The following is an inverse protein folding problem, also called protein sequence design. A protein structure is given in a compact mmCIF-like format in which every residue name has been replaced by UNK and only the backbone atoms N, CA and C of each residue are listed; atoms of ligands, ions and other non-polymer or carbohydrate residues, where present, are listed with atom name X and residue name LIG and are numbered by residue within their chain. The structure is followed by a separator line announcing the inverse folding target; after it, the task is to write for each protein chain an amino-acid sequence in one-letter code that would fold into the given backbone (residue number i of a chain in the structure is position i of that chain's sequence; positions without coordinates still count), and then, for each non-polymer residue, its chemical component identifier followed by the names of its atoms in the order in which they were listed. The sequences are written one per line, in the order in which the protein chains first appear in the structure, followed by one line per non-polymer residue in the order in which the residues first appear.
data_IF_140008886345
#
_entry.id   IF_140008886345
#
_cell.length_a   1.000
_cell.length_b   1.000
_cell.length_c   1.000
_cell.angle_alpha   90.00
_cell.angle_beta   90.00
_cell.angle_gamma   90.00
#
_symmetry.space_group_name_H-M   'P 1'
#
loop_
_entity.id
_entity.type
_entity.pdbx_description
1 polymer ?
#
# COMPACT_ATOMS: atom_id res chain seq x y z
N UNK A 1 -91.66 25.06 -29.96
CA UNK A 1 -90.21 24.70 -30.25
C UNK A 1 -89.01 25.22 -29.52
N UNK A 2 -89.41 26.10 -28.02
CA UNK A 2 -88.51 26.48 -27.25
C UNK A 2 -87.98 25.68 -26.52
N UNK A 3 -88.74 24.73 -26.05
CA UNK A 3 -87.88 23.86 -25.02
C UNK A 3 -86.87 22.84 -25.90
N UNK A 4 -87.09 22.31 -27.13
CA UNK A 4 -85.73 21.66 -28.03
C UNK A 4 -84.51 22.64 -27.50
N UNK A 5 -84.79 23.96 -27.82
CA UNK A 5 -83.76 24.95 -28.25
C UNK A 5 -82.76 25.38 -26.67
N UNK A 6 -83.69 25.03 -25.58
CA UNK A 6 -82.93 25.39 -24.25
C UNK A 6 -82.26 24.01 -23.99
N UNK A 7 -82.80 22.62 -24.43
CA UNK A 7 -82.00 21.06 -23.94
C UNK A 7 -80.58 21.46 -25.13
N UNK A 8 -80.76 21.63 -26.35
CA UNK A 8 -79.80 21.50 -27.22
C UNK A 8 -78.45 23.08 -26.43
N UNK A 9 -79.11 23.68 -26.26
CA UNK A 9 -78.42 24.73 -25.56
C UNK A 9 -77.37 24.24 -24.34
N UNK A 10 -77.99 23.96 -23.18
CA UNK A 10 -77.75 22.83 -22.14
C UNK A 10 -76.73 21.91 -22.22
N UNK A 11 -76.79 21.01 -23.66
CA UNK A 11 -76.07 20.38 -23.95
C UNK A 11 -74.76 20.29 -24.40
N UNK A 12 -75.23 21.66 -25.43
CA UNK A 12 -73.65 22.50 -26.06
C UNK A 12 -72.60 23.06 -24.94
N UNK A 13 -73.22 24.08 -24.01
CA UNK A 13 -73.12 24.30 -22.49
C UNK A 13 -72.03 23.35 -21.39
N UNK A 14 -72.63 21.68 -21.38
CA UNK A 14 -72.28 20.92 -20.89
C UNK A 14 -70.87 20.62 -21.33
N UNK A 15 -71.09 20.02 -22.57
CA UNK A 15 -69.82 19.59 -23.58
C UNK A 15 -68.71 20.82 -23.69
N UNK A 16 -69.13 21.91 -23.75
CA UNK A 16 -67.90 23.34 -23.76
C UNK A 16 -67.45 23.31 -22.56
N UNK A 17 -68.43 22.78 -21.32
CA UNK A 17 -67.67 23.01 -19.62
C UNK A 17 -67.02 21.90 -19.58
N UNK A 18 -66.76 20.66 -20.08
CA UNK A 18 -66.48 18.95 -20.40
C UNK A 18 -65.21 19.39 -20.76
N UNK A 19 -65.28 19.57 -21.93
CA UNK A 19 -63.83 20.19 -22.99
C UNK A 19 -63.31 21.28 -22.68
N UNK A 20 -63.22 22.76 -21.61
CA UNK A 20 -62.64 23.57 -20.99
C UNK A 20 -61.43 22.57 -20.15
N UNK A 21 -62.51 21.59 -18.65
CA UNK A 21 -62.47 21.22 -17.99
C UNK A 21 -60.99 19.89 -18.53
N UNK A 22 -61.00 19.61 -19.66
CA UNK A 22 -59.81 18.31 -19.96
C UNK A 22 -58.75 19.25 -20.84
N UNK A 23 -59.43 20.42 -21.25
CA UNK A 23 -58.31 21.04 -21.75
C UNK A 23 -57.04 21.55 -20.69
N UNK A 24 -57.49 22.42 -19.88
CA UNK A 24 -57.23 23.11 -18.82
C UNK A 24 -56.35 22.06 -17.51
N UNK A 25 -56.69 20.46 -17.99
CA UNK A 25 -56.04 19.48 -16.85
C UNK A 25 -54.59 18.94 -17.57
N UNK A 26 -54.91 19.26 -19.36
CA UNK A 26 -54.01 18.77 -20.02
C UNK A 26 -52.82 19.56 -20.25
N UNK A 27 -53.31 21.19 -20.10
CA UNK A 27 -52.38 22.23 -20.07
C UNK A 27 -51.56 22.19 -18.78
N UNK A 28 -52.36 22.22 -17.42
CA UNK A 28 -51.96 22.10 -16.24
C UNK A 28 -50.47 20.52 -15.91
N UNK A 29 -50.66 19.60 -16.78
CA UNK A 29 -49.91 18.40 -17.26
C UNK A 29 -48.82 19.04 -17.89
N UNK A 30 -49.18 19.28 -19.12
CA UNK A 30 -47.76 20.20 -20.06
C UNK A 30 -46.91 20.84 -19.27
N UNK A 31 -47.54 22.19 -18.35
CA UNK A 31 -47.13 23.03 -17.86
C UNK A 31 -45.81 22.01 -16.33
N UNK A 32 -46.35 21.18 -16.02
CA UNK A 32 -45.73 20.41 -15.07
C UNK A 32 -45.00 20.01 -15.44
N UNK A 33 -45.14 19.27 -16.06
CA UNK A 33 -43.91 18.05 -17.10
C UNK A 33 -43.03 19.16 -17.12
N UNK A 34 -42.77 20.33 -17.86
CA UNK A 34 -41.51 20.85 -17.87
C UNK A 34 -40.39 21.46 -16.90
N UNK A 35 -41.09 21.09 -15.42
CA UNK A 35 -40.53 20.94 -14.13
C UNK A 35 -40.01 19.65 -14.01
N UNK A 36 -40.15 18.31 -14.41
CA UNK A 36 -39.60 16.94 -14.00
C UNK A 36 -38.51 16.73 -14.41
N UNK A 37 -37.40 16.87 -13.08
CA UNK A 37 -35.84 16.40 -13.72
C UNK A 37 -35.46 15.50 -12.52
N UNK A 38 -34.57 14.48 -12.82
CA UNK A 38 -33.49 14.42 -12.22
C UNK A 38 -32.67 15.25 -11.39
N UNK A 39 -32.27 15.01 -10.48
CA UNK A 39 -31.30 15.38 -9.58
C UNK A 39 -29.42 15.52 -10.62
N UNK A 40 -29.52 14.44 -10.81
CA UNK A 40 -28.51 14.01 -12.19
C UNK A 40 -28.53 13.53 -13.37
N UNK A 41 -27.96 13.54 -14.53
CA UNK A 41 -28.13 12.80 -15.55
C UNK A 41 -27.17 12.32 -15.60
N UNK A 42 -25.95 12.15 -14.72
CA UNK A 42 -24.35 11.53 -14.58
C UNK A 42 -23.84 10.87 -13.44
N UNK A 43 -23.53 9.71 -12.97
CA UNK A 43 -23.37 9.02 -12.01
C UNK A 43 -22.21 8.48 -12.16
N UNK A 44 -20.87 8.84 -11.66
CA UNK A 44 -19.73 7.92 -11.11
C UNK A 44 -19.16 7.72 -9.86
N UNK A 45 -19.61 6.00 -10.31
CA UNK A 45 -19.42 5.42 -8.85
C UNK A 45 -17.94 4.56 -8.38
N UNK A 46 -17.87 4.42 -7.52
CA UNK A 46 -16.74 3.11 -7.44
C UNK A 46 -17.84 1.41 -6.98
N UNK A 47 -16.81 0.83 -7.59
CA UNK A 47 -17.28 -0.46 -7.44
C UNK A 47 -17.78 -0.55 -5.70
N UNK A 48 -19.01 -1.17 -5.21
CA UNK A 48 -19.54 -1.17 -3.62
C UNK A 48 -20.06 0.28 -3.48
N UNK A 49 -19.90 1.28 -4.00
CA UNK A 49 -20.67 2.83 -3.48
C UNK A 49 -22.28 2.42 -4.01
N UNK A 50 -23.08 3.78 -4.10
CA UNK A 50 -23.86 3.74 -4.17
C UNK A 50 -24.36 5.53 -4.86
N UNK A 51 -25.31 6.12 -5.04
CA UNK A 51 -25.90 7.44 -5.34
C UNK A 51 -27.26 7.56 -5.12
N UNK A 52 -27.98 8.19 -5.15
CA UNK A 52 -29.40 8.19 -4.74
C UNK A 52 -29.91 9.13 -6.06
N UNK A 53 -30.28 8.47 -7.13
CA UNK A 53 -31.43 9.65 -7.25
C UNK A 53 -32.43 9.98 -7.20
N UNK A 54 -32.80 11.29 -7.26
CA UNK A 54 -33.86 11.65 -7.17
C UNK A 54 -34.90 12.78 -8.15
N UNK A 55 -36.51 12.90 -8.07
CA UNK A 55 -37.16 13.31 -8.90
C UNK A 55 -37.84 14.46 -8.39
N UNK A 56 -37.54 15.55 -8.65
CA UNK A 56 -38.67 17.28 -8.56
C UNK A 56 -39.66 17.07 -9.73
N UNK A 57 -40.25 17.95 -9.12
CA UNK A 57 -41.69 18.49 -9.95
C UNK A 57 -42.31 17.78 -10.36
N UNK A 58 -42.69 16.74 -9.35
CA UNK A 58 -43.93 15.74 -9.27
C UNK A 58 -43.56 15.19 -7.61
N UNK A 59 -44.98 15.22 -6.89
CA UNK A 59 -45.65 14.35 -6.14
C UNK A 59 -45.37 12.29 -6.08
N UNK A 60 -45.88 12.13 -7.67
CA UNK A 60 -45.86 11.16 -8.15
C UNK A 60 -44.93 10.29 -7.84
N UNK A 61 -44.56 8.52 -7.46
CA UNK A 61 -43.71 7.47 -7.19
C UNK A 61 -43.14 7.21 -8.68
N UNK A 62 -41.79 7.27 -8.54
CA UNK A 62 -41.25 6.68 -9.94
C UNK A 62 -40.85 5.10 -9.84
N UNK A 63 -41.00 4.32 -11.51
CA UNK A 63 -40.47 3.36 -11.40
C UNK A 63 -39.49 3.18 -12.39
N UNK A 64 -38.27 2.62 -11.31
CA UNK A 64 -36.54 2.67 -12.07
C UNK A 64 -36.22 1.57 -12.53
N UNK A 65 -35.29 1.71 -13.57
CA UNK A 65 -35.08 -0.02 -14.16
C UNK A 65 -33.63 0.15 -14.78
N UNK A 66 -32.90 -0.59 -14.57
CA UNK A 66 -31.59 -0.77 -15.61
C UNK A 66 -31.15 -1.01 -16.53
N UNK A 67 -30.58 -0.79 -17.81
CA UNK A 67 -30.41 -1.08 -18.60
C UNK A 67 -29.61 -2.60 -18.40
N UNK A 68 -28.46 -2.48 -17.30
CA UNK A 68 -27.54 -3.27 -17.24
C UNK A 68 -27.15 -3.59 -15.58
N UNK A 69 -28.40 -4.48 -14.97
CA UNK A 69 -28.07 -4.59 -13.67
C UNK A 69 -26.77 -5.20 -13.41
N UNK A 70 -26.02 -5.92 -14.15
CA UNK A 70 -24.53 -6.76 -13.65
C UNK A 70 -23.80 -5.52 -12.79
N UNK A 71 -23.68 -4.47 -14.13
CA UNK A 71 -23.01 -2.94 -13.34
C UNK A 71 -23.54 -2.68 -12.70
N UNK A 72 -24.97 -2.22 -12.76
CA UNK A 72 -25.39 -1.09 -11.60
C UNK A 72 -26.88 -1.19 -11.58
N UNK A 73 -27.29 -1.63 -10.04
CA UNK A 73 -28.80 -1.65 -9.81
C UNK A 73 -28.94 -0.35 -9.29
N UNK A 74 -30.76 -0.40 -9.54
CA UNK A 74 -31.69 0.71 -8.93
C UNK A 74 -32.45 0.15 -7.71
N UNK A 75 -33.06 0.88 -7.22
CA UNK A 75 -34.29 0.29 -6.01
C UNK A 75 -35.58 1.36 -6.25
N UNK A 76 -36.67 0.93 -5.49
CA UNK A 76 -37.78 1.76 -5.41
C UNK A 76 -37.56 3.13 -5.10
N UNK A 77 -36.75 3.50 -4.31
CA UNK A 77 -35.97 4.82 -3.72
C UNK A 77 -35.21 5.36 -4.54
N UNK A 78 -34.85 5.10 -5.89
CA UNK A 78 -33.98 5.36 -6.47
C UNK A 78 -32.65 5.51 -6.04
N UNK A 79 -32.41 4.71 -5.51
CA UNK A 79 -30.61 4.13 -4.70
C UNK A 79 -29.78 3.04 -6.03
N UNK A 80 -28.82 4.16 -6.71
CA UNK A 80 -28.17 3.22 -7.36
C UNK A 80 -26.73 2.56 -6.86
N UNK A 81 -27.16 1.40 -7.20
CA UNK A 81 -25.92 0.78 -6.08
C UNK A 81 -24.93 -0.01 -7.60
N UNK A 82 -23.48 0.40 -7.37
CA UNK A 82 -22.78 0.03 -8.31
C UNK A 82 -21.95 -1.68 -7.85
N UNK A 83 -22.28 -2.69 -9.05
CA UNK A 83 -21.70 -4.13 -8.07
C UNK A 83 -20.63 -4.62 -9.53
N UNK A 84 -20.47 -4.04 -10.87
CA UNK A 84 -19.01 -4.08 -11.51
C UNK A 84 -18.92 -2.97 -12.11
N UNK A 85 -17.43 -2.99 -12.60
CA UNK A 85 -16.89 -2.08 -13.80
C UNK A 85 -17.36 -1.92 -14.75
N UNK A 86 -18.13 -0.40 -15.44
CA UNK A 86 -18.80 -0.95 -16.76
C UNK A 86 -19.78 0.56 -16.95
N UNK A 87 -20.25 0.94 -17.70
CA UNK A 87 -21.67 1.63 -18.01
C UNK A 87 -22.86 0.75 -17.83
N UNK A 88 -23.85 1.34 -17.44
CA UNK A 88 -25.76 1.48 -17.92
C UNK A 88 -26.13 2.44 -17.78
N UNK A 89 -27.27 2.24 -17.98
CA UNK A 89 -28.23 3.69 -18.34
C UNK A 89 -29.66 3.30 -17.10
N UNK A 90 -29.67 4.05 -16.15
CA UNK A 90 -30.42 4.16 -15.16
C UNK A 90 -31.81 5.05 -15.87
N UNK A 91 -33.00 4.25 -15.71
CA UNK A 91 -34.47 5.05 -15.89
C UNK A 91 -35.38 5.44 -15.16
N UNK A 92 -35.41 6.38 -14.92
CA UNK A 92 -37.06 6.47 -14.35
C UNK A 92 -37.87 6.71 -15.25
N UNK A 93 -39.14 6.01 -14.70
CA UNK A 93 -40.79 5.68 -15.37
C UNK A 93 -41.54 6.68 -14.55
N UNK A 94 -41.82 8.00 -14.90
CA UNK A 94 -42.97 8.74 -13.84
C UNK A 94 -43.68 10.00 -14.94
N UNK A 95 -45.07 9.97 -14.28
CA UNK A 95 -45.96 10.64 -15.43
C UNK A 95 -45.88 10.62 -16.82
N UNK A 96 -45.87 9.54 -17.20
CA UNK A 96 -45.51 9.33 -18.41
C UNK A 96 -44.40 9.49 -19.04
N UNK A 97 -43.11 9.94 -18.33
CA UNK A 97 -42.07 10.42 -18.89
C UNK A 97 -40.96 9.36 -18.53
N UNK A 98 -40.26 9.28 -19.39
CA UNK A 98 -38.60 8.42 -19.15
C UNK A 98 -37.28 9.45 -18.99
N UNK A 99 -37.15 9.54 -17.61
CA UNK A 99 -36.10 10.25 -17.23
C UNK A 99 -34.57 9.13 -17.38
N UNK A 100 -33.79 9.42 -17.54
CA UNK A 100 -32.31 8.73 -18.14
C UNK A 100 -31.34 9.42 -17.37
N UNK A 101 -30.35 8.65 -16.62
CA UNK A 101 -29.03 9.02 -15.86
C UNK A 101 -28.21 7.91 -16.69
N UNK A 102 -27.03 8.31 -16.82
CA UNK A 102 -25.75 7.82 -17.30
C UNK A 102 -25.24 6.73 -15.93
N UNK A 103 -25.06 5.77 -16.08
CA UNK A 103 -23.86 5.70 -14.77
C UNK A 103 -22.74 4.79 -15.41
N UNK A 104 -21.54 5.32 -14.70
CA UNK A 104 -19.98 5.00 -15.00
C UNK A 104 -19.24 4.27 -13.56
N UNK A 105 -19.41 3.11 -13.38
CA UNK A 105 -18.85 2.46 -12.38
C UNK A 105 -17.42 1.79 -12.95
N UNK A 106 -16.47 2.33 -11.82
CA UNK A 106 -14.93 2.46 -11.71
C UNK A 106 -14.62 1.20 -10.35
N UNK A 107 -13.69 0.86 -11.06
CA UNK A 107 -12.86 -0.34 -9.90
C UNK A 107 -11.32 0.11 -9.96
N UNK A 108 -10.71 -0.03 -9.08
CA UNK A 108 -8.83 0.15 -8.55
C UNK A 108 -8.75 -1.06 -8.12
N UNK A 109 -7.81 -1.69 -8.66
CA UNK A 109 -7.29 -3.20 -8.16
C UNK A 109 -6.31 -2.63 -6.35
N UNK A 110 -6.35 -3.48 -5.63
CA UNK A 110 -5.68 -3.23 -4.44
C UNK A 110 -5.63 -1.77 -4.07
N UNK A 111 -6.66 -1.78 -2.73
CA UNK A 111 -6.48 -0.46 -2.32
C UNK A 111 -5.79 -0.21 -1.11
N UNK A 112 -4.76 -1.28 -0.76
CA UNK A 112 -3.67 -0.94 0.08
C UNK A 112 -2.72 -1.76 -0.63
N UNK A 113 -1.15 -1.36 -0.68
CA UNK A 113 0.02 -1.34 -1.70
C UNK A 113 0.96 -1.56 -0.76
N UNK A 114 1.53 -2.44 -0.24
CA UNK A 114 3.25 -2.80 0.59
C UNK A 114 3.89 -2.70 -0.43
N UNK A 115 5.26 -1.69 -0.51
CA UNK A 115 6.59 -2.28 -1.02
C UNK A 115 7.66 -2.01 -0.30
N UNK A 116 8.60 -3.21 -0.61
CA UNK A 116 10.10 -2.74 0.20
C UNK A 116 10.46 -1.65 -0.70
N UNK A 117 12.15 -1.44 -0.35
CA UNK A 117 12.49 -0.65 -0.54
C UNK A 117 13.27 -0.90 -2.58
N UNK A 118 13.14 -0.10 -3.57
CA UNK A 118 13.06 -0.19 -4.40
C UNK A 118 11.85 -0.53 -5.56
N UNK A 119 10.50 -1.13 -4.63
CA UNK A 119 9.65 -2.08 -4.83
C UNK A 119 8.88 -1.00 -5.73
N UNK A 120 8.11 -2.01 -6.76
CA UNK A 120 7.09 -1.69 -7.52
C UNK A 120 6.34 -2.54 -7.87
N UNK A 121 4.91 -1.82 -7.66
CA UNK A 121 3.73 -2.51 -8.23
C UNK A 121 3.13 -1.64 -8.98
N UNK A 122 2.56 -2.56 -10.21
CA UNK A 122 0.82 -2.36 -10.94
C UNK A 122 -0.13 -2.21 -10.32
N UNK A 123 -0.71 -0.75 -10.36
CA UNK A 123 -2.48 -0.38 -10.15
C UNK A 123 -3.29 -0.67 -11.18
N UNK A 124 -4.06 -1.48 -11.46
CA UNK A 124 -4.81 -1.33 -12.90
C UNK A 124 -6.36 -0.77 -12.29
N UNK A 125 -6.82 0.37 -13.04
CA UNK A 125 -8.33 0.51 -12.98
C UNK A 125 -9.28 -0.30 -14.07
N UNK A 126 -10.29 -0.39 -13.76
CA UNK A 126 -11.30 -0.65 -14.90
C UNK A 126 -12.60 0.12 -14.70
N UNK A 127 -13.27 0.46 -16.12
CA UNK A 127 -14.32 0.86 -16.26
C UNK A 127 -14.51 1.53 -17.60
N UNK A 128 -16.02 2.82 -17.82
CA UNK A 128 -15.19 3.43 -18.90
C UNK A 128 -14.45 4.26 -18.84
N UNK A 129 -13.05 3.96 -19.12
CA UNK A 129 -12.00 5.11 -18.56
C UNK A 129 -11.47 5.37 -20.05
N UNK A 130 -11.15 6.96 -20.13
CA UNK A 130 -10.65 7.26 -20.91
C UNK A 130 -9.72 8.13 -20.94
N UNK A 131 -9.57 8.51 -19.79
CA UNK A 131 -8.43 9.35 -19.03
C UNK A 131 -7.97 9.30 -17.89
N UNK A 132 -6.65 9.07 -17.59
CA UNK A 132 -6.60 8.86 -15.41
C UNK A 132 -4.98 10.33 -15.21
N UNK A 133 -5.22 11.09 -14.79
CA UNK A 133 -4.45 11.94 -13.80
C UNK A 133 -4.21 11.12 -12.60
N UNK A 134 -2.70 10.59 -13.01
CA UNK A 134 -2.17 9.96 -11.88
C UNK A 134 -1.70 11.23 -10.60
N UNK A 135 -1.60 10.75 -9.39
CA UNK A 135 -0.62 11.90 -7.85
C UNK A 135 -0.46 11.18 -6.95
N UNK A 136 0.58 11.26 -6.24
CA UNK A 136 0.69 10.85 -5.22
C UNK A 136 0.82 12.16 -4.00
N UNK A 137 0.55 11.72 -2.83
CA UNK A 137 0.05 12.36 -1.79
C UNK A 137 1.58 12.70 -1.03
N UNK A 138 2.70 11.75 -1.35
CA UNK A 138 3.67 12.11 -1.23
C UNK A 138 4.99 11.03 -1.80
N UNK A 139 5.61 11.90 -2.59
CA UNK A 139 6.30 11.78 -3.96
C UNK A 139 7.58 10.81 -3.17
N UNK A 140 7.91 11.79 -2.34
CA UNK A 140 9.53 11.03 -1.20
C UNK A 140 9.37 9.70 -0.58
N UNK A 141 8.24 9.26 -0.39
CA UNK A 141 7.38 7.86 -0.44
C UNK A 141 7.15 6.79 -1.66
N UNK A 142 6.66 7.47 -2.47
CA UNK A 142 6.05 6.41 -3.73
C UNK A 142 5.54 7.63 -4.98
N UNK A 143 6.47 7.35 -5.90
CA UNK A 143 5.76 7.67 -6.79
C UNK A 143 4.88 7.15 -8.22
N UNK A 144 4.17 7.12 -9.19
CA UNK A 144 3.45 6.48 -9.91
C UNK A 144 3.34 7.41 -11.37
N UNK A 145 4.07 6.28 -12.34
CA UNK A 145 3.98 6.66 -13.64
C UNK A 145 2.92 6.03 -14.22
N UNK A 146 2.26 6.52 -14.71
CA UNK A 146 1.04 6.05 -15.37
C UNK A 146 0.98 6.32 -17.12
N UNK A 147 0.31 5.70 -18.05
CA UNK A 147 -0.02 6.02 -19.33
C UNK A 147 -1.68 5.17 -19.51
N UNK A 148 -2.34 6.29 -20.13
CA UNK A 148 -3.48 4.95 -19.93
C UNK A 148 -3.39 4.35 -21.58
N UNK A 149 -3.78 3.07 -21.28
CA UNK A 149 -3.65 2.30 -21.77
C UNK A 149 -5.07 1.95 -22.74
N UNK A 150 -5.27 2.53 -23.69
CA UNK A 150 -5.77 1.62 -25.00
C UNK A 150 -7.50 1.91 -24.67
N UNK A 151 -7.92 2.49 -25.26
CA UNK A 151 -9.26 2.85 -25.61
C UNK A 151 -10.45 1.85 -25.81
N UNK A 152 -10.19 0.85 -26.16
CA UNK A 152 -11.32 -0.26 -26.69
C UNK A 152 -11.29 -1.27 -25.25
N UNK A 153 -10.78 -1.31 -24.29
CA UNK A 153 -11.08 -2.20 -23.16
C UNK A 153 -11.54 -1.23 -21.54
N UNK A 154 -11.52 0.01 -21.46
CA UNK A 154 -11.60 0.71 -20.29
C UNK A 154 -10.75 0.57 -18.71
N UNK A 155 -9.99 0.09 -19.52
CA UNK A 155 -8.44 0.39 -18.32
C UNK A 155 -7.70 1.09 -18.25
N UNK A 156 -6.89 1.69 -17.15
CA UNK A 156 -5.50 2.25 -17.23
C UNK A 156 -4.60 1.45 -15.68
N UNK A 157 -3.75 1.60 -16.32
CA UNK A 157 -2.45 1.43 -15.22
C UNK A 157 -1.50 2.61 -15.11
N UNK A 158 -1.22 2.27 -13.43
CA UNK A 158 0.21 3.16 -12.82
C UNK A 158 0.73 2.01 -12.90
N UNK A 159 2.31 2.44 -12.65
CA UNK A 159 3.53 1.69 -11.74
C UNK A 159 3.65 2.64 -10.83
N UNK A 160 3.40 2.12 -9.68
CA UNK A 160 3.98 2.64 -8.85
C UNK A 160 4.91 2.31 -8.19
N UNK A 161 6.38 3.22 -7.62
CA UNK A 161 7.32 2.72 -7.46
C UNK A 161 8.02 3.66 -5.83
N UNK A 162 8.31 2.75 -5.26
CA UNK A 162 9.20 3.39 -3.63
C UNK A 162 10.16 4.21 -4.21
N UNK A 163 10.04 5.32 -2.91
CA UNK A 163 11.38 6.02 -3.15
C UNK A 163 11.71 6.29 -1.51
N UNK A 164 11.20 6.09 -0.58
CA UNK A 164 11.64 6.13 0.52
C UNK A 164 10.49 5.75 1.66
N UNK A 165 11.14 5.57 2.91
CA UNK A 165 10.54 4.71 4.41
C UNK A 165 9.04 5.54 4.53
N UNK A 166 7.88 5.18 4.44
CA UNK A 166 6.51 5.75 4.96
C UNK A 166 5.30 5.35 4.17
N UNK A 167 4.20 6.46 3.98
CA UNK A 167 3.18 6.37 3.63
C UNK A 167 2.90 7.13 3.01
N UNK A 168 1.76 6.79 1.58
CA UNK A 168 1.49 7.86 0.45
C UNK A 168 -0.13 7.39 0.11
N UNK A 169 -0.62 7.93 -0.32
CA UNK A 169 -1.69 7.41 -1.11
C UNK A 169 -1.56 7.96 -2.65
N UNK A 170 -1.78 6.64 -3.70
CA UNK A 170 -1.82 7.12 -4.60
C UNK A 170 -3.43 7.32 -5.24
N UNK A 171 -3.26 8.71 -5.89
CA UNK A 171 -4.62 8.90 -6.37
C UNK A 171 -4.93 9.05 -7.99
N UNK A 172 -6.24 8.49 -8.36
CA UNK A 172 -6.41 8.27 -10.39
C UNK A 172 -7.44 9.12 -9.89
N UNK A 173 -7.03 10.14 -10.86
CA UNK A 173 -8.33 11.34 -11.28
C UNK A 173 -8.84 10.65 -12.52
N UNK A 174 -10.28 9.89 -12.85
CA UNK A 174 -10.39 8.84 -13.90
C UNK A 174 -11.46 10.33 -14.70
N UNK A 175 -11.37 10.37 -16.03
CA UNK A 175 -12.02 11.23 -16.92
C UNK A 175 -12.29 12.55 -16.17
N UNK A 176 -11.74 13.22 -15.22
CA UNK A 176 -11.79 14.21 -14.82
C UNK A 176 -12.83 14.65 -13.73
N UNK A 177 -13.34 13.47 -13.17
CA UNK A 177 -14.98 13.24 -12.37
C UNK A 177 -14.78 11.99 -11.54
N UNK A 178 -14.02 11.33 -11.63
CA UNK A 178 -14.00 10.23 -9.80
C UNK A 178 -12.53 10.34 -9.37
N UNK A 179 -12.41 10.38 -8.56
CA UNK A 179 -10.90 9.87 -7.96
C UNK A 179 -11.19 8.77 -7.24
N UNK A 180 -10.34 7.81 -7.35
CA UNK A 180 -10.25 6.55 -7.07
C UNK A 180 -8.77 6.94 -6.48
N UNK A 181 -8.35 5.68 -5.10
CA UNK A 181 -7.03 6.31 -4.46
C UNK A 181 -6.69 4.53 -3.80
N UNK A 182 -5.26 4.60 -3.87
CA UNK A 182 -4.70 3.14 -3.50
C UNK A 182 -3.87 3.72 -1.68
N UNK A 183 -4.00 3.27 -1.05
CA UNK A 183 -2.84 3.81 0.17
C UNK A 183 -1.48 3.00 -0.42
N UNK A 184 -0.49 3.62 -0.21
CA UNK A 184 0.93 2.81 -0.29
C UNK A 184 1.60 2.99 1.09
N UNK A 185 2.09 1.57 1.40
CA UNK A 185 3.39 1.71 2.49
C UNK A 185 4.52 1.28 2.10
N UNK A 186 5.98 2.27 2.11
CA UNK A 186 6.82 1.31 1.42
C UNK A 186 8.08 1.07 3.63
N UNK A 187 7.80 -0.10 3.20
CA UNK A 187 8.12 -1.17 4.66
C UNK A 187 9.74 -0.95 4.49
N UNK A 188 10.54 -1.23 5.81
CA UNK A 188 11.94 -1.30 5.57
C UNK A 188 12.19 -1.72 6.71
N UNK A 189 13.78 -2.54 6.90
CA UNK A 189 14.38 -3.74 7.67
C UNK A 189 15.48 -2.76 8.37
N UNK A 190 15.12 -2.76 10.05
CA UNK A 190 16.41 -2.18 10.77
C UNK A 190 16.56 -3.10 11.78
N UNK A 191 18.14 -2.92 11.89
CA UNK A 191 18.88 -2.42 11.35
C UNK A 191 19.59 -2.40 9.51
N UNK A 192 19.68 -1.41 8.80
CA UNK A 192 20.51 -2.23 7.63
C UNK A 192 21.60 -3.22 7.33
N UNK A 193 22.42 -3.32 8.77
CA UNK A 193 23.49 -4.01 8.77
C UNK A 193 23.53 -4.51 9.87
N UNK A 194 24.42 -5.55 10.36
CA UNK A 194 24.87 -5.95 11.56
C UNK A 194 25.90 -6.88 11.99
N UNK A 195 26.47 -6.31 12.78
CA UNK A 195 27.84 -7.34 13.14
C UNK A 195 27.34 -8.20 14.36
N UNK A 196 27.96 -9.33 14.11
CA UNK A 196 27.94 -9.92 15.88
C UNK A 196 28.92 -10.96 16.04
N UNK A 197 29.44 -11.67 17.13
CA UNK A 197 30.61 -12.03 17.80
C UNK A 197 30.10 -12.95 18.65
N UNK A 198 30.81 -13.93 17.67
CA UNK A 198 30.66 -15.76 18.43
C UNK A 198 31.25 -15.34 19.87
N UNK A 199 30.18 -16.24 20.81
CA UNK A 199 31.02 -16.41 22.34
C UNK A 199 30.98 -15.17 23.15
N UNK A 200 30.31 -13.91 22.97
CA UNK A 200 30.13 -12.60 23.36
C UNK A 200 28.24 -12.93 23.99
N UNK A 201 28.41 -12.92 25.11
CA UNK A 201 27.43 -13.13 25.92
C UNK A 201 26.17 -11.50 25.51
N UNK A 202 26.48 -10.51 24.93
CA UNK A 202 25.65 -9.71 24.48
C UNK A 202 25.46 -9.18 23.19
N UNK A 203 26.82 -10.11 22.17
CA UNK A 203 27.26 -9.58 21.02
C UNK A 203 26.49 -10.63 19.88
N UNK A 204 26.17 -11.78 20.20
CA UNK A 204 25.78 -13.40 19.28
C UNK A 204 24.46 -13.09 18.77
N UNK A 205 23.59 -11.76 19.58
CA UNK A 205 22.23 -11.90 18.99
C UNK A 205 21.78 -10.33 18.49
N UNK A 206 20.66 -10.28 17.79
CA UNK A 206 20.19 -8.80 17.41
C UNK A 206 19.12 -9.39 16.78
N UNK A 207 17.92 -8.24 17.25
CA UNK A 207 16.34 -8.22 16.94
C UNK A 207 16.45 -7.26 15.51
N UNK A 208 15.60 -7.86 14.50
CA UNK A 208 15.61 -6.83 13.40
C UNK A 208 14.20 -6.56 13.49
N UNK A 209 13.24 -5.31 12.71
CA UNK A 209 12.48 -4.84 13.15
C UNK A 209 12.38 -4.72 11.71
N UNK A 210 10.64 -4.83 11.36
CA UNK A 210 10.31 -4.65 10.20
C UNK A 210 9.67 -3.03 10.28
N UNK A 211 9.43 -2.55 9.90
CA UNK A 211 8.91 -0.67 10.09
C UNK A 211 7.89 -0.53 8.97
N UNK A 212 6.37 0.33 9.11
CA UNK A 212 5.79 0.96 8.17
C UNK A 212 4.36 -0.56 8.31
N UNK A 213 4.62 -1.16 8.33
CA UNK A 213 3.16 -2.64 8.26
C UNK A 213 3.19 -3.45 9.57
N UNK A 214 2.03 -4.20 9.10
CA UNK A 214 1.64 -4.53 10.40
C UNK A 214 1.14 -6.06 9.58
N UNK A 215 1.33 -6.88 10.40
CA UNK A 215 1.36 -8.48 9.24
C UNK A 215 2.17 -9.40 9.67
N UNK A 216 1.88 -10.59 8.69
CA UNK A 216 2.44 -11.64 9.24
C UNK A 216 3.77 -11.80 8.71
N UNK A 217 4.94 -11.65 9.04
CA UNK A 217 6.33 -11.25 8.21
C UNK A 217 7.22 -13.20 8.49
N UNK A 218 7.86 -13.42 7.67
CA UNK A 218 8.35 -14.62 7.26
C UNK A 218 9.90 -14.49 6.86
N UNK A 219 10.95 -15.09 8.15
CA UNK A 219 12.15 -14.92 7.52
C UNK A 219 12.57 -15.87 7.52
N UNK A 220 13.69 -15.42 6.15
CA UNK A 220 14.57 -16.52 5.94
C UNK A 220 16.36 -15.73 6.16
N UNK A 221 17.25 -17.00 5.83
CA UNK A 221 18.77 -16.69 5.71
C UNK A 221 19.31 -17.30 4.95
N UNK A 222 20.42 -16.37 4.13
CA UNK A 222 21.09 -16.90 3.18
C UNK A 222 22.13 -18.26 3.55
N UNK A 223 22.13 -18.20 4.52
CA UNK A 223 23.48 -19.20 5.13
C UNK A 223 22.98 -19.19 6.92
N UNK A 224 22.61 -20.39 7.07
CA UNK A 224 22.35 -21.07 8.67
C UNK A 224 23.43 -21.29 9.09
N UNK A 225 24.81 -21.62 8.71
CA UNK A 225 26.07 -21.78 9.14
C UNK A 225 26.84 -20.37 9.71
N UNK A 226 25.96 -19.52 9.11
CA UNK A 226 26.43 -18.17 9.75
C UNK A 226 25.74 -17.62 10.78
N UNK A 227 24.52 -17.28 10.41
CA UNK A 227 23.50 -16.76 11.35
C UNK A 227 22.24 -17.52 10.76
N UNK A 228 21.21 -17.67 12.00
CA UNK A 228 20.03 -17.82 11.87
C UNK A 228 19.23 -16.91 12.35
N UNK A 229 17.68 -17.18 11.75
CA UNK A 229 17.01 -15.86 12.38
C UNK A 229 15.40 -16.62 12.72
N UNK A 230 14.72 -16.19 14.21
CA UNK A 230 13.83 -16.70 14.21
C UNK A 230 12.48 -15.95 13.54
N UNK A 231 11.19 -16.70 13.70
CA UNK A 231 9.85 -16.24 13.60
C UNK A 231 9.54 -14.70 13.64
N UNK A 232 10.02 -14.06 15.23
CA UNK A 232 10.36 -12.64 15.32
C UNK A 232 11.10 -11.91 15.16
N UNK A 233 12.10 -12.19 13.95
CA UNK A 233 13.28 -10.95 13.84
C UNK A 233 14.08 -11.16 14.91
N UNK A 234 14.54 -11.94 15.54
CA UNK A 234 15.86 -12.09 16.56
C UNK A 234 16.59 -13.17 15.33
N UNK A 235 17.72 -12.57 15.29
CA UNK A 235 19.25 -13.40 14.97
C UNK A 235 19.87 -13.13 15.78
N UNK A 236 20.54 -14.80 15.65
CA UNK A 236 21.85 -15.14 16.41
C UNK A 236 22.47 -15.71 15.56
N UNK A 237 24.17 -15.14 15.92
CA UNK A 237 25.10 -15.75 15.02
C UNK A 237 25.73 -17.48 15.25
N UNK A 238 25.95 -18.01 14.62
CA UNK A 238 26.51 -19.71 14.44
C UNK A 238 27.82 -20.17 13.95
N UNK A 239 28.73 -18.82 12.77
CA UNK A 239 29.61 -19.49 12.59
C UNK A 239 30.55 -17.68 12.16
N UNK A 240 31.45 -18.02 12.07
CA UNK A 240 32.19 -16.62 10.69
C UNK A 240 31.87 -16.37 9.68
N UNK A 241 31.36 -15.48 9.08
CA UNK A 241 31.11 -14.95 7.63
C UNK A 241 29.77 -14.08 7.45
N UNK A 242 29.46 -13.84 6.47
CA UNK A 242 28.19 -12.85 6.35
C UNK A 242 27.20 -14.04 5.40
N UNK A 243 26.05 -13.68 6.03
CA UNK A 243 24.34 -14.15 5.61
C UNK A 243 23.55 -12.84 5.75
N UNK A 244 23.02 -12.83 4.30
CA UNK A 244 21.88 -12.50 4.21
C UNK A 244 20.59 -12.51 4.97
N UNK A 245 19.95 -11.56 5.68
CA UNK A 245 18.71 -12.09 6.47
C UNK A 245 17.84 -11.32 5.47
N UNK A 246 16.52 -11.96 4.78
CA UNK A 246 15.24 -11.39 4.29
C UNK A 246 14.02 -11.55 4.97
N UNK A 247 13.45 -10.64 5.49
CA UNK A 247 12.05 -10.25 5.92
C UNK A 247 11.16 -10.47 4.25
N UNK A 248 9.99 -11.29 4.32
CA UNK A 248 9.34 -11.17 3.80
C UNK A 248 7.75 -10.77 3.71
N UNK A 249 7.50 -9.44 3.25
CA UNK A 249 6.22 -8.72 3.62
C UNK A 249 5.39 -8.56 2.83
N UNK A 250 4.29 -9.53 2.91
CA UNK A 250 3.30 -8.98 1.44
C UNK A 250 3.76 -9.30 0.02
N UNK A 251 4.64 -10.24 -0.22
CA UNK A 251 5.63 -10.83 -1.25
C UNK A 251 6.37 -9.71 -1.63
N UNK A 252 6.67 -8.83 -0.57
CA UNK A 252 7.84 -7.79 -0.33
C UNK A 252 9.15 -8.57 -0.33
N UNK A 253 10.40 -8.41 -0.43
CA UNK A 253 11.59 -8.80 0.10
C UNK A 253 12.35 -7.70 0.55
N UNK A 254 12.69 -7.58 2.33
CA UNK A 254 13.26 -6.70 2.64
C UNK A 254 14.69 -7.13 2.59
N UNK A 255 15.77 -7.31 3.09
CA UNK A 255 17.37 -7.67 3.19
C UNK A 255 18.05 -6.55 4.14
N UNK A 256 18.69 -7.18 5.08
CA UNK A 256 19.65 -6.88 5.98
C UNK A 256 20.97 -7.51 5.64
N UNK A 257 22.29 -7.09 5.80
CA UNK A 257 23.50 -8.36 5.89
C UNK A 257 23.57 -7.99 7.86
N UNK A 258 24.33 -9.13 7.52
CA UNK A 258 24.93 -9.92 9.03
C UNK A 258 25.93 -10.42 8.40
N UNK A 259 27.03 -9.54 9.36
CA UNK A 259 28.50 -10.07 9.45
C UNK A 259 28.60 -10.76 11.06
N UNK A 260 29.79 -12.00 10.84
CA UNK A 260 29.35 -12.61 11.88
C UNK A 260 31.07 -12.85 12.33
N UNK A 261 31.61 -11.99 13.15
CA UNK A 261 33.36 -12.33 13.78
C UNK A 261 33.25 -13.25 14.65
N UNK A 262 34.73 -14.07 14.19
CA UNK A 262 35.21 -14.64 15.15
C UNK A 262 36.80 -14.56 16.21
N UNK A 263 36.72 -14.28 16.96
CA UNK A 263 38.54 -14.00 17.13
C UNK A 263 39.00 -15.18 17.52
N UNK A 264 40.16 -15.60 17.36
CA UNK A 264 40.94 -16.75 17.44
C UNK A 264 41.03 -17.58 18.91
N UNK A 265 41.07 -16.46 20.13
CA UNK A 265 40.84 -17.08 21.33
C UNK A 265 40.81 -15.71 21.95
N UNK A 266 39.65 -15.61 23.14
CA UNK A 266 39.67 -14.95 23.70
C UNK A 266 40.01 -14.98 25.51
N UNK A 267 40.94 -15.97 25.74
CA UNK A 267 41.91 -15.98 26.75
C UNK A 267 43.14 -16.97 26.62
N UNK A 268 44.54 -16.70 26.77
CA UNK A 268 45.45 -17.37 26.65
C UNK A 268 46.65 -17.27 27.70
N UNK A 269 47.35 -17.66 28.18
CA UNK A 269 48.63 -17.75 28.87
C UNK A 269 50.20 -18.04 27.60
N UNK A 270 50.75 -16.78 28.18
CA UNK A 270 52.17 -17.12 27.55
C UNK A 270 53.10 -17.20 28.85
N UNK A 271 54.34 -17.65 28.59
CA UNK A 271 55.73 -17.56 28.74
C UNK A 271 56.26 -16.83 28.72
N UNK A 272 57.21 -15.92 29.72
CA UNK A 272 57.43 -14.51 28.96
C UNK A 272 58.97 -15.03 28.18
N UNK A 273 58.73 -14.28 26.78
CA UNK A 273 59.54 -14.23 25.51
C UNK A 273 58.37 -14.73 24.74
N UNK A 274 57.47 -15.57 24.90
CA UNK A 274 56.61 -16.35 23.89
C UNK A 274 55.59 -15.33 23.27
N UNK A 275 55.53 -15.76 21.89
CA UNK A 275 54.42 -15.07 20.98
C UNK A 275 53.24 -16.50 21.15
N UNK A 276 51.93 -15.64 20.37
CA UNK A 276 51.20 -16.18 19.93
C UNK A 276 50.59 -14.85 18.73
N UNK A 277 49.80 -15.77 17.67
CA UNK A 277 48.93 -14.94 16.54
C UNK A 277 47.75 -14.89 17.09
N UNK A 278 47.16 -13.77 17.21
CA UNK A 278 45.44 -13.61 17.04
C UNK A 278 44.91 -12.91 15.45
N UNK A 279 44.13 -13.62 15.49
CA UNK A 279 42.90 -13.59 14.18
C UNK A 279 41.74 -13.28 14.27
N UNK A 280 40.87 -12.41 13.55
CA UNK A 280 39.59 -12.64 13.33
C UNK A 280 39.07 -12.92 11.96
N UNK A 281 37.88 -14.03 12.35
CA UNK A 281 37.56 -14.80 11.05
C UNK A 281 36.10 -13.94 10.96
N UNK A 282 35.86 -14.33 9.53
CA UNK A 282 34.58 -13.00 9.23
C UNK A 282 34.52 -12.31 8.52
N UNK A 283 36.15 -11.54 8.03
CA UNK A 283 35.72 -10.36 8.17
C UNK A 283 37.38 -10.44 7.34
N UNK A 284 37.31 -9.43 5.97
CA UNK A 284 38.43 -9.06 5.21
C UNK A 284 38.78 -7.54 5.64
N UNK A 285 38.24 -6.81 6.19
CA UNK A 285 38.64 -5.42 6.71
C UNK A 285 39.28 -5.25 7.46
N UNK A 286 40.26 -3.94 7.99
CA UNK A 286 41.68 -3.69 8.69
C UNK A 286 41.15 -3.80 10.08
N UNK A 287 42.00 -4.67 10.57
CA UNK A 287 41.78 -4.51 12.40
C UNK A 287 42.75 -3.81 12.90
N UNK A 288 42.19 -3.24 14.30
CA UNK A 288 43.39 -2.17 14.83
C UNK A 288 42.88 -2.89 15.85
N UNK A 289 44.36 -3.08 16.35
CA UNK A 289 45.20 -3.57 17.85
C UNK A 289 45.38 -3.28 18.80
N UNK A 290 45.20 -3.07 19.64
CA UNK A 290 46.23 -2.46 20.96
C UNK A 290 46.15 -3.01 22.61
N UNK A 291 46.93 -3.06 23.21
CA UNK A 291 47.40 -3.31 24.17
C UNK A 291 46.99 -2.82 25.39
N UNK A 292 46.10 -3.00 26.28
CA UNK A 292 46.03 -1.94 27.25
C UNK A 292 47.10 -1.75 28.34
N UNK A 293 48.10 -2.97 28.66
CA UNK A 293 49.53 -2.98 29.32
C UNK A 293 50.51 -3.73 28.50
N UNK A 294 51.29 -2.88 28.03
CA UNK A 294 52.43 -2.90 27.13
C UNK A 294 54.15 -3.01 27.91
N UNK A 295 53.85 -3.07 28.96
CA UNK A 295 54.66 -3.51 29.72
C UNK A 295 54.70 -5.10 30.38
N UNK A 296 53.39 -5.81 29.81
CA UNK A 296 53.13 -7.11 30.41
C UNK A 296 53.08 -7.72 28.67
N UNK A 297 52.64 -7.06 27.86
CA UNK A 297 52.27 -7.81 26.58
C UNK A 297 52.32 -7.22 25.82
N UNK A 298 52.56 -6.75 24.68
CA UNK A 298 52.54 -6.38 23.02
C UNK A 298 51.78 -7.02 22.27
N UNK A 299 51.38 -5.56 21.47
CA UNK A 299 50.74 -6.23 19.95
C UNK A 299 51.01 -5.75 18.60
N UNK A 300 51.53 -6.53 17.35
CA UNK A 300 51.83 -5.73 16.42
C UNK A 300 50.69 -5.37 15.57
N UNK A 301 50.77 -4.76 14.49
CA UNK A 301 49.44 -4.78 13.45
C UNK A 301 48.56 -5.92 13.04
N UNK A 302 49.22 -6.48 12.69
CA UNK A 302 49.48 -8.49 12.16
C UNK A 302 48.56 -8.83 12.89
N UNK A 303 48.68 -8.56 14.39
CA UNK A 303 47.58 -9.35 15.27
C UNK A 303 49.06 -10.27 16.15
N UNK A 304 50.51 -10.21 16.20
CA UNK A 304 50.97 -11.00 16.76
C UNK A 304 51.37 -10.33 18.10
N UNK A 305 50.87 -11.13 19.55
CA UNK A 305 50.93 -11.25 20.33
C UNK A 305 52.29 -11.49 21.37
N UNK A 306 53.26 -10.79 21.71
CA UNK A 306 54.59 -10.97 22.62
C UNK A 306 54.44 -10.62 23.97
N UNK A 307 54.99 -11.86 24.85
CA UNK A 307 55.03 -11.51 25.91
C UNK A 307 56.37 -10.97 26.51
N UNK A 308 56.05 -9.95 27.35
CA UNK A 308 57.11 -8.89 27.47
C UNK A 308 57.31 -9.07 29.01
N UNK A 309 56.36 -9.22 29.96
CA UNK A 309 56.92 -9.02 31.44
C UNK A 309 55.36 -10.14 32.38
N UNK A 310 55.99 -10.62 33.40
CA UNK A 310 54.93 -11.36 34.06
C UNK A 310 53.98 -10.07 34.30
N UNK A 311 52.55 -11.42 34.57
CA UNK A 311 51.60 -10.02 34.75
C UNK A 311 49.92 -10.67 33.87
N UNK A 312 48.97 -9.45 33.89
CA UNK A 312 47.98 -9.73 32.77
C UNK A 312 47.22 -8.43 32.08
N UNK A 313 47.33 -8.88 30.75
CA UNK A 313 46.46 -8.03 30.12
C UNK A 313 45.60 -8.24 29.12
N UNK A 314 44.97 -7.41 28.56
CA UNK A 314 43.62 -7.03 27.35
C UNK A 314 44.56 -6.45 26.06
N UNK A 315 44.20 -7.66 24.96
CA UNK A 315 44.45 -7.45 23.64
C UNK A 315 42.99 -6.46 22.95
N UNK A 316 42.84 -5.67 23.10
CA UNK A 316 41.59 -4.98 21.95
C UNK A 316 41.77 -5.21 20.62
N UNK A 317 41.18 -5.32 20.25
CA UNK A 317 40.76 -5.59 18.39
C UNK A 317 39.76 -4.96 18.27
N UNK A 318 39.67 -4.34 17.37
CA UNK A 318 38.83 -3.53 16.56
C UNK A 318 38.32 -3.71 15.71
N UNK A 319 37.44 -4.50 14.78
CA UNK A 319 36.80 -4.15 13.44
C UNK A 319 35.76 -4.31 13.17
N UNK A 320 35.17 -3.83 11.61
CA UNK A 320 33.76 -3.52 11.41
C UNK A 320 32.90 -2.74 12.41
N UNK A 321 33.32 -1.39 13.02
CA UNK A 321 33.03 -0.93 14.47
C UNK A 321 32.30 -1.58 15.69
N UNK A 322 32.86 -3.08 15.64
CA UNK A 322 33.13 -3.81 16.82
C UNK A 322 34.30 -4.05 17.74
N UNK A 323 34.17 -3.81 18.99
CA UNK A 323 35.84 -3.84 19.75
C UNK A 323 35.50 -5.57 20.70
N UNK A 324 36.59 -6.68 20.47
CA UNK A 324 36.44 -7.72 20.85
C UNK A 324 37.74 -7.46 21.98
N UNK A 325 37.36 -8.38 22.54
CA UNK A 325 38.99 -9.09 23.86
C UNK A 325 39.36 -9.67 23.99
N UNK A 326 40.41 -10.12 24.08
CA UNK A 326 41.66 -11.39 24.47
C UNK A 326 42.25 -10.92 25.93
N UNK A 327 41.66 -11.50 26.93
CA UNK A 327 43.09 -11.71 27.93
C UNK A 327 44.21 -12.75 27.81
N UNK A 328 45.49 -11.87 28.61
CA UNK A 328 46.50 -12.49 28.15
C UNK A 328 46.89 -12.77 29.43
N UNK A 329 47.38 -13.90 30.19
CA UNK A 329 48.47 -13.89 31.25
C UNK A 329 49.81 -14.04 31.02
N UNK A 330 50.90 -14.04 31.66
CA UNK A 330 52.05 -13.93 31.70
C UNK A 330 52.55 -14.52 33.09
N UNK A 331 52.89 -15.65 32.59
CA UNK A 331 53.57 -16.38 33.86
C UNK A 331 55.61 -16.64 33.95
#
# INVERSE_FOLDING_TARGET
MKKRKVLLSMLILGVVTVSAIVFTEDIKNVLAANFIKLNSKSVNLELGHYQTLKISGTSKKATWTSSNPKVATVNSKGRVTAKAAGSTTITAHVDGRKLRANVSVFQIYKKNVVLGENGTQSITIWGPVKDVKWSSSNEAVATVAGKSVNSNNGTAKGLITAQGKGKATIRAEVNGKKILESNVTVATINPQSVVLEIGDWYGHLKTLNVEGVTGNITWATSNKSVAIVSKNGRVEAKGPGTATITANVNGSKLTTEVKVLQLSTKNFTLKEGESKKLSVAGTNSDIVWHSNQKSVVTVTDNGTVKAVGKGSAIIMVTVDGRTMNSRVTVK
#
